data_IF_910009712992
#
_entry.id   IF_910009712992
#
_cell.length_a   1.000
_cell.length_b   1.000
_cell.length_c   1.000
_cell.angle_alpha   90.00
_cell.angle_beta   90.00
_cell.angle_gamma   90.00
#
_symmetry.space_group_name_H-M   'P 1'
#
loop_
_entity.id
_entity.type
_entity.pdbx_description
1 polymer ?
#
# COMPACT_ATOMS: atom_id res chain seq x y z
N UNK A 1 -5.57 -19.65 -3.40
CA UNK A 1 -6.24 -18.19 -3.67
C UNK A 1 -5.47 -17.18 -3.56
N UNK A 2 -4.92 -16.82 -2.56
CA UNK A 2 -3.85 -15.12 -2.06
C UNK A 2 -2.81 -15.36 -3.17
N UNK A 3 -2.24 -16.14 -4.04
CA UNK A 3 -1.69 -15.98 -4.94
C UNK A 3 -2.15 -15.35 -6.23
N UNK A 4 -3.64 -15.63 -6.09
CA UNK A 4 -4.46 -15.22 -7.28
C UNK A 4 -4.43 -14.25 -7.25
N UNK A 5 -5.15 -13.33 -5.97
CA UNK A 5 -5.15 -12.12 -5.47
C UNK A 5 -4.07 -11.14 -5.76
N UNK A 6 -2.98 -11.58 -5.72
CA UNK A 6 -1.40 -10.98 -5.84
C UNK A 6 -1.15 -10.92 -6.95
N UNK A 7 -1.46 -11.66 -8.31
CA UNK A 7 -1.58 -11.76 -9.18
C UNK A 7 -2.25 -10.63 -10.10
N UNK A 8 -3.69 -10.93 -9.66
CA UNK A 8 -4.78 -9.75 -9.99
C UNK A 8 -4.00 -8.42 -10.03
N UNK A 9 -4.04 -8.19 -8.36
CA UNK A 9 -3.49 -6.82 -7.93
C UNK A 9 -1.26 -6.24 -8.59
N UNK A 10 -1.09 -6.97 -9.51
CA UNK A 10 0.04 -7.20 -10.16
C UNK A 10 -0.86 -6.98 -11.62
N UNK A 11 -1.22 -7.47 -12.00
CA UNK A 11 -1.89 -7.00 -13.52
C UNK A 11 -3.00 -5.54 -13.25
N UNK A 12 -3.42 -5.04 -12.33
CA UNK A 12 -4.18 -4.31 -12.63
C UNK A 12 -3.17 -3.13 -11.97
N UNK A 13 -2.18 -3.13 -10.86
CA UNK A 13 -1.21 -1.64 -10.91
C UNK A 13 -0.79 -1.77 -12.12
N UNK A 14 0.13 -2.47 -13.12
CA UNK A 14 0.86 -2.71 -14.33
C UNK A 14 0.00 -1.77 -15.25
N UNK A 15 -1.24 -2.00 -15.47
CA UNK A 15 -2.61 -1.33 -16.04
C UNK A 15 -2.78 0.00 -16.11
N UNK A 16 -2.36 0.52 -14.77
CA UNK A 16 -2.66 1.71 -14.29
C UNK A 16 -1.66 2.83 -13.75
N UNK A 17 -0.68 1.99 -14.09
CA UNK A 17 0.93 2.75 -13.51
C UNK A 17 1.40 4.02 -14.43
N UNK A 18 0.79 4.84 -15.19
CA UNK A 18 1.10 5.97 -15.38
C UNK A 18 0.62 6.78 -14.32
N UNK A 19 -0.62 6.63 -13.77
CA UNK A 19 -1.52 7.24 -12.40
C UNK A 19 -1.71 6.60 -11.22
N UNK A 20 -1.32 5.18 -11.02
CA UNK A 20 -1.58 4.66 -9.95
C UNK A 20 0.08 3.87 -9.49
N UNK A 21 0.37 4.26 -8.35
CA UNK A 21 1.93 3.62 -7.32
C UNK A 21 1.36 2.80 -6.35
N UNK A 22 0.33 2.56 -6.39
CA UNK A 22 -0.41 1.57 -4.96
C UNK A 22 -1.49 0.92 -5.38
N UNK A 23 -1.93 0.17 -4.64
CA UNK A 23 -3.53 -1.01 -4.70
C UNK A 23 -3.53 -1.93 -3.18
N UNK A 24 -4.76 -1.76 -2.37
CA UNK A 24 -5.30 -2.69 -1.73
C UNK A 24 -6.37 -3.55 -2.79
N UNK A 25 -6.15 -5.00 -2.06
CA UNK A 25 -6.91 -5.90 -2.69
C UNK A 25 -8.58 -5.80 -3.07
N UNK A 26 -8.76 -4.91 -1.56
CA UNK A 26 -10.85 -4.44 -1.52
C UNK A 26 -10.52 -3.97 -2.88
N UNK A 27 -9.64 -3.16 -3.22
CA UNK A 27 -10.14 -1.96 -4.55
C UNK A 27 -10.19 -3.36 -5.81
N UNK A 28 -10.24 -4.26 -6.04
CA UNK A 28 -10.29 -5.07 -7.05
C UNK A 28 -11.47 -6.33 -6.23
N UNK A 29 -12.19 -5.73 -5.23
CA UNK A 29 -13.11 -6.89 -4.83
C UNK A 29 -12.91 -7.76 -4.43
N UNK A 30 -11.82 -8.11 -3.38
CA UNK A 30 -11.01 -8.83 -2.39
C UNK A 30 -11.27 -8.44 -1.23
N UNK A 31 -11.88 -9.14 -0.17
CA UNK A 31 -11.68 -8.83 1.43
C UNK A 31 -10.63 -9.56 1.78
N UNK A 32 -9.03 -9.08 1.69
CA UNK A 32 -8.36 -9.90 2.02
C UNK A 32 -6.77 -8.26 2.39
N UNK A 33 -6.34 -9.09 3.34
CA UNK A 33 -5.20 -7.57 4.28
C UNK A 33 -3.70 -8.21 3.06
N UNK A 34 -4.10 -7.72 1.52
CA UNK A 34 -2.72 -7.89 0.60
C UNK A 34 -2.64 -6.55 0.11
N UNK A 35 -1.69 -5.78 -0.17
CA UNK A 35 -1.23 -4.44 -0.85
C UNK A 35 -0.53 -4.99 -1.70
N UNK A 36 -0.12 -4.36 -2.40
CA UNK A 36 1.13 -4.05 -3.62
C UNK A 36 1.74 -2.32 -3.61
N UNK A 37 3.03 -2.06 -4.25
CA UNK A 37 2.73 -1.12 -4.45
C UNK A 37 4.04 -1.14 -5.07
N UNK A 38 4.79 -0.05 -5.76
CA UNK A 38 5.88 0.42 -6.90
C UNK A 38 6.85 0.94 -5.45
N UNK A 39 7.82 0.78 -5.78
CA UNK A 39 8.84 1.20 -4.83
C UNK A 39 10.28 1.67 -5.55
N UNK A 40 10.44 2.80 -6.60
CA UNK A 40 11.25 2.68 -7.62
C UNK A 40 10.97 1.45 -9.03
N UNK A 41 11.89 0.89 -9.42
CA UNK A 41 11.66 -0.12 -10.55
C UNK A 41 11.27 -1.36 -9.75
N UNK A 42 10.72 -1.51 -8.85
CA UNK A 42 10.29 -2.67 -8.71
C UNK A 42 9.19 -2.80 -7.60
N UNK A 43 7.90 -4.09 -8.47
CA UNK A 43 6.83 -4.03 -7.13
C UNK A 43 6.67 -4.64 -6.12
N UNK A 44 6.56 -4.29 -5.09
CA UNK A 44 6.20 -5.19 -3.65
C UNK A 44 4.93 -5.50 -3.44
N UNK A 45 5.16 -6.40 -2.68
CA UNK A 45 3.46 -7.07 -2.19
C UNK A 45 4.02 -7.80 -0.98
N UNK A 46 2.83 -7.04 0.00
CA UNK A 46 3.06 -6.85 1.04
C UNK A 46 1.67 -7.84 2.00
N UNK A 47 1.72 -8.92 2.18
CA UNK A 47 0.52 -9.86 2.99
C UNK A 47 0.52 -9.45 4.15
N UNK A 48 -0.64 -9.59 4.78
CA UNK A 48 -1.12 -9.24 5.94
C UNK A 48 -0.14 -8.00 6.42
N UNK A 49 -0.01 -6.85 6.07
CA UNK A 49 0.82 -6.13 6.79
C UNK A 49 0.51 -5.20 7.71
N UNK A 50 1.39 -4.55 8.69
CA UNK A 50 0.78 -4.42 9.84
C UNK A 50 2.03 -3.12 10.18
N UNK A 51 1.68 -2.13 10.53
CA UNK A 51 2.53 -1.05 10.56
C UNK A 51 2.62 -0.97 12.42
N UNK A 52 3.93 -1.52 12.56
CA UNK A 52 4.23 -1.66 14.05
C UNK A 52 4.81 -0.15 15.23
N UNK A 53 5.63 0.81 14.22
CA UNK A 53 5.85 2.44 14.45
C UNK A 53 5.90 2.63 13.38
N UNK A 54 5.58 4.05 13.81
CA UNK A 54 5.61 5.54 12.96
C UNK A 54 5.90 6.37 14.29
N UNK A 55 7.15 7.69 13.40
CA UNK A 55 7.66 8.24 13.64
C UNK A 55 7.57 9.71 12.31
N UNK A 56 7.66 11.31 12.66
CA UNK A 56 8.00 11.91 12.15
C UNK A 56 6.68 12.55 11.15
N UNK A 57 5.55 12.53 12.11
CA UNK A 57 4.81 13.32 11.46
C UNK A 57 4.38 14.56 10.44
N UNK A 58 3.88 14.38 9.15
CA UNK A 58 3.80 15.52 8.23
C UNK A 58 2.48 15.77 7.95
N UNK A 59 2.12 17.14 7.13
CA UNK A 59 0.84 17.25 6.63
C UNK A 59 1.48 17.04 5.13
N UNK A 60 0.71 15.96 4.15
CA UNK A 60 0.46 16.02 3.01
C UNK A 60 -0.88 15.90 1.91
N UNK A 61 -0.84 15.18 0.62
CA UNK A 61 -2.12 15.80 -0.20
C UNK A 61 -1.96 14.25 -0.91
N UNK A 62 -2.73 13.53 -1.21
CA UNK A 62 -2.91 12.37 -1.27
C UNK A 62 -4.16 12.24 -2.56
N UNK A 63 -3.94 11.86 -3.77
CA UNK A 63 -5.20 11.25 -4.81
C UNK A 63 -5.24 9.59 -4.32
N UNK A 64 -6.40 9.30 -4.75
CA UNK A 64 -6.45 7.87 -4.65
C UNK A 64 -7.80 7.66 -6.06
N UNK A 65 -7.16 6.16 -6.81
CA UNK A 65 -8.29 5.95 -7.67
C UNK A 65 -10.09 5.64 -8.00
N UNK A 66 -10.33 5.56 -6.49
CA UNK A 66 -11.16 5.75 -6.06
C UNK A 66 -11.70 6.79 -5.84
N UNK A 67 -11.05 8.03 -5.62
CA UNK A 67 -11.99 9.37 -5.83
C UNK A 67 -11.49 10.17 -6.48
N UNK A 68 -11.94 10.93 -7.07
CA UNK A 68 -11.72 12.46 -7.82
C UNK A 68 -11.26 13.48 -7.39
N UNK A 69 -9.70 14.19 -7.72
CA UNK A 69 -8.89 14.76 -6.88
C UNK A 69 -7.72 14.47 -5.97
N UNK A 70 -7.30 15.67 -5.31
CA UNK A 70 -6.32 15.87 -4.13
C UNK A 70 -6.90 15.83 -2.56
N UNK A 71 -6.62 15.28 -1.59
CA UNK A 71 -7.02 15.60 -0.06
C UNK A 71 -5.77 15.77 0.95
N UNK A 72 -5.89 16.79 1.63
CA UNK A 72 -4.95 16.73 2.66
C UNK A 72 -4.89 15.62 3.53
N UNK A 73 -3.75 15.21 4.21
CA UNK A 73 -3.87 14.02 4.86
C UNK A 73 -2.77 13.83 5.92
N UNK A 74 -2.74 13.56 7.09
CA UNK A 74 -1.45 13.39 7.81
C UNK A 74 -1.06 11.55 8.12
N UNK A 75 0.71 11.69 7.33
CA UNK A 75 1.36 10.81 7.67
C UNK A 75 2.14 10.71 7.96
N UNK A 76 3.04 9.53 8.37
CA UNK A 76 4.49 9.75 9.17
C UNK A 76 5.62 9.60 8.21
N UNK A 77 6.71 10.60 7.97
CA UNK A 77 8.07 10.04 7.04
C UNK A 77 8.67 8.59 7.42
N UNK A 78 8.81 8.28 8.71
CA UNK A 78 9.27 6.68 9.06
C UNK A 78 8.28 5.80 9.40
N UNK A 79 8.24 4.57 9.01
CA UNK A 79 7.02 3.85 9.82
C UNK A 79 8.13 2.15 9.75
N UNK A 80 8.27 1.42 10.67
CA UNK A 80 7.69 -0.08 10.84
C UNK A 80 6.90 -1.24 10.45
N UNK A 81 7.34 -1.85 9.15
CA UNK A 81 6.44 -2.70 9.12
C UNK A 81 6.50 -4.26 9.11
N UNK A 82 5.70 -4.81 9.78
CA UNK A 82 5.91 -6.07 9.82
C UNK A 82 4.51 -7.31 8.81
N UNK A 83 5.02 -7.71 7.47
CA UNK A 83 4.43 -8.56 6.77
C UNK A 83 5.09 -9.41 6.71
N UNK A 84 4.35 -10.10 5.30
CA UNK A 84 4.80 -11.69 4.68
C UNK A 84 5.40 -11.12 2.51
N UNK A 85 6.04 -11.96 2.46
CA UNK A 85 6.13 -11.19 0.93
C UNK A 85 5.24 -12.39 -0.08
N UNK A 86 5.50 -12.51 -1.28
CA UNK A 86 5.03 -13.26 -2.05
C UNK A 86 5.00 -14.83 -2.18
N UNK A 87 5.95 -15.10 -1.33
CA UNK A 87 6.30 -16.48 -0.78
C UNK A 87 5.95 -16.51 0.65
N UNK A 88 5.07 -15.91 0.95
CA UNK A 88 4.84 -15.83 2.65
C UNK A 88 5.93 -15.80 2.99
N UNK A 89 7.06 -15.10 2.97
CA UNK A 89 7.97 -15.59 4.15
C UNK A 89 7.84 -14.38 4.85
N UNK A 90 8.24 -14.45 6.08
CA UNK A 90 7.90 -13.25 7.32
C UNK A 90 9.21 -11.95 6.65
N UNK A 91 8.51 -10.80 7.07
CA UNK A 91 9.94 -10.05 6.95
C UNK A 91 9.34 -8.60 8.36
N UNK A 92 10.14 -7.49 8.25
CA UNK A 92 10.43 -6.76 9.40
C UNK A 92 10.79 -5.47 8.85
N UNK A 93 10.59 -4.59 8.17
CA UNK A 93 11.05 -3.66 7.69
C UNK A 93 10.81 -2.10 7.74
N UNK A 94 11.93 -1.39 7.17
CA UNK A 94 11.48 0.31 7.83
C UNK A 94 11.41 0.61 6.48
N UNK A 95 10.57 1.68 6.44
CA UNK A 95 10.26 2.95 5.18
C UNK A 95 10.39 3.84 5.77
N UNK A 96 10.56 4.45 4.59
CA UNK A 96 10.60 6.17 4.98
C UNK A 96 10.20 7.11 3.38
N UNK A 97 9.45 8.35 3.98
CA UNK A 97 9.16 9.16 2.72
C UNK A 97 7.88 8.56 2.05
N UNK A 98 7.94 8.61 0.58
CA UNK A 98 6.88 8.63 -0.51
C UNK A 98 6.81 6.65 -0.13
N UNK A 99 7.30 6.16 0.00
CA UNK A 99 6.83 4.78 -0.16
C UNK A 99 6.66 4.43 1.57
N UNK A 100 7.22 5.02 2.46
CA UNK A 100 6.08 5.15 3.70
C UNK A 100 4.71 6.01 3.35
N UNK A 101 4.59 6.93 3.01
CA UNK A 101 3.02 7.34 2.62
C UNK A 101 2.29 6.20 2.05
N UNK A 102 2.82 5.92 0.92
CA UNK A 102 1.71 4.97 0.14
C UNK A 102 1.45 3.61 1.16
N UNK A 103 2.39 2.55 1.65
CA UNK A 103 2.34 1.76 2.49
C UNK A 103 1.01 2.28 3.49
N UNK A 104 1.18 3.51 4.39
CA UNK A 104 0.03 4.21 4.70
C UNK A 104 -1.16 4.24 4.40
N UNK A 105 -1.55 4.29 3.12
CA UNK A 105 -2.37 4.55 2.54
C UNK A 105 -3.01 3.59 2.13
N UNK A 106 -1.92 2.26 1.58
CA UNK A 106 -2.54 0.66 0.83
C UNK A 106 -3.30 0.35 2.56
N UNK A 107 -2.64 0.66 3.55
CA UNK A 107 -2.85 -0.13 4.96
C UNK A 107 -4.36 0.50 5.22
N UNK A 108 -4.31 1.71 5.01
CA UNK A 108 -5.74 2.47 5.16
C UNK A 108 -6.80 1.64 4.65
N UNK A 109 -6.91 1.45 3.73
CA UNK A 109 -8.08 0.84 2.53
C UNK A 109 -8.16 -0.91 3.15
N UNK A 110 -7.05 -1.31 3.59
CA UNK A 110 -7.69 -2.61 4.03
C UNK A 110 -8.15 -2.52 5.67
N UNK A 111 -8.39 -1.27 6.07
CA UNK A 111 -9.16 -1.08 7.44
C UNK A 111 -10.36 -0.62 6.71
N UNK A 112 -10.98 0.23 5.64
CA UNK A 112 -12.03 0.67 4.91
C UNK A 112 -12.12 1.70 5.42
N UNK A 113 -10.53 2.63 5.18
CA UNK A 113 -10.41 4.11 5.66
C UNK A 113 -10.27 4.80 4.05
N UNK A 114 -10.83 5.70 3.76
CA UNK A 114 -10.14 6.28 2.71
C UNK A 114 -9.59 7.67 3.00
N UNK A 115 -8.87 8.21 2.79
CA UNK A 115 -8.60 9.55 2.76
C UNK A 115 -9.80 10.68 2.19
#
# INVERSE_FOLDING_TARGET
>A
KDKQIITDLRDTLKANHERCVGMAANMIGFNKRIIIFTAGIMDIVMVNPVIVKKSKPYDTEEGCLSLEGVRPVKRYECITVEYMDSDFKKHRSDFTGFTAQIIQHECDHLEGRII
#
